data_IF_050055059745
#
_entry.id   IF_050055059745
#
_cell.length_a   1.000
_cell.length_b   1.000
_cell.length_c   1.000
_cell.angle_alpha   90.00
_cell.angle_beta   90.00
_cell.angle_gamma   90.00
#
_symmetry.space_group_name_H-M   'P 1'
#
loop_
_entity.id
_entity.type
_entity.pdbx_description
1 polymer ?
#
# COMPACT_ATOMS: atom_id res chain seq x y z
N UNK A 1 17.76 8.38 -1.25
CA UNK A 1 19.28 8.85 -0.46
C UNK A 1 19.95 9.44 -1.93
N UNK A 2 20.09 9.03 -3.29
CA UNK A 2 20.99 9.22 -4.04
C UNK A 2 20.39 10.25 -4.63
N UNK A 3 18.97 10.87 -4.61
CA UNK A 3 18.38 12.54 -4.78
C UNK A 3 18.71 13.65 -3.50
N UNK A 4 19.35 13.04 -2.71
CA UNK A 4 19.62 14.00 -1.79
C UNK A 4 21.61 14.46 -1.81
N UNK A 5 21.89 14.07 -2.91
CA UNK A 5 23.38 13.86 -3.14
C UNK A 5 24.46 13.08 -2.78
N UNK A 6 23.42 12.00 -2.33
CA UNK A 6 24.00 10.53 -1.44
C UNK A 6 24.65 9.72 -2.73
N UNK A 7 25.73 9.32 -2.58
CA UNK A 7 26.69 7.85 -3.23
C UNK A 7 25.56 6.86 -2.62
N UNK A 8 25.18 6.02 -3.11
CA UNK A 8 24.68 4.92 -3.01
C UNK A 8 24.64 3.57 -4.23
N UNK A 9 24.72 2.33 -3.50
CA UNK A 9 25.40 0.88 -4.35
C UNK A 9 24.01 0.58 -4.87
N UNK A 10 23.83 0.11 -6.19
CA UNK A 10 23.28 -0.77 -6.98
C UNK A 10 22.95 -1.90 -5.92
N UNK A 11 23.14 -2.17 -5.12
CA UNK A 11 23.39 -3.41 -4.38
C UNK A 11 22.81 -3.06 -2.63
N UNK A 12 21.72 -3.75 -2.50
CA UNK A 12 20.54 -3.52 -0.52
C UNK A 12 21.10 -4.96 0.07
N UNK A 13 20.90 -5.06 1.12
CA UNK A 13 21.16 -6.25 2.05
C UNK A 13 19.66 -6.21 2.65
N UNK A 14 19.12 -7.55 2.55
CA UNK A 14 17.97 -7.84 3.78
C UNK A 14 18.88 -8.44 4.85
N UNK A 15 18.97 -8.20 6.20
CA UNK A 15 19.40 -8.80 6.98
C UNK A 15 17.85 -9.44 7.93
N UNK A 16 18.18 -11.02 7.86
CA UNK A 16 17.06 -11.81 8.59
C UNK A 16 18.00 -12.11 9.97
N UNK A 17 17.23 -11.50 10.81
CA UNK A 17 17.79 -12.59 12.82
C UNK A 17 16.45 -13.55 12.70
N UNK A 18 17.04 -14.61 12.75
CA UNK A 18 15.92 -15.67 12.98
C UNK A 18 16.61 -16.31 14.36
N UNK A 19 15.57 -16.43 15.46
CA UNK A 19 15.54 -17.37 16.38
C UNK A 19 15.85 -18.37 16.19
N UNK A 20 16.79 -19.20 16.98
CA UNK A 20 17.35 -20.72 16.64
C UNK A 20 15.99 -21.47 17.49
N UNK A 21 15.54 -22.20 17.37
CA UNK A 21 14.13 -22.55 18.22
C UNK A 21 14.58 -24.37 18.24
N UNK A 22 16.06 -25.09 17.74
CA UNK A 22 16.27 -26.00 18.20
C UNK A 22 17.40 -26.24 19.42
N UNK A 23 17.69 -24.76 20.17
CA UNK A 23 18.42 -24.51 21.26
C UNK A 23 17.59 -25.79 22.51
N UNK A 24 18.78 -26.30 23.22
CA UNK A 24 18.82 -27.96 23.97
C UNK A 24 17.49 -26.90 25.33
N UNK A 25 17.16 -25.58 25.57
CA UNK A 25 16.50 -24.99 26.41
C UNK A 25 16.30 -23.49 26.60
N UNK A 26 15.41 -23.03 26.72
CA UNK A 26 15.64 -21.41 27.05
C UNK A 26 16.67 -20.95 27.65
N UNK A 27 17.09 -21.15 28.42
CA UNK A 27 18.31 -20.62 29.61
C UNK A 27 18.45 -19.13 30.21
N UNK A 28 17.07 -18.48 29.85
CA UNK A 28 17.19 -17.14 29.35
C UNK A 28 17.79 -16.42 28.60
N UNK A 29 18.26 -17.13 27.49
CA UNK A 29 18.75 -16.57 26.21
C UNK A 29 18.56 -17.12 25.08
N UNK A 30 17.98 -16.08 24.39
CA UNK A 30 17.56 -15.94 23.00
C UNK A 30 19.15 -16.31 21.78
N UNK A 31 19.31 -17.24 21.01
CA UNK A 31 20.06 -17.20 20.14
C UNK A 31 19.89 -17.21 18.74
N UNK A 32 20.19 -16.19 18.00
CA UNK A 32 19.49 -15.73 16.77
C UNK A 32 20.67 -16.25 15.94
N UNK A 33 20.58 -16.70 15.00
CA UNK A 33 21.23 -16.91 13.60
C UNK A 33 21.02 -15.56 12.80
N UNK A 34 21.80 -14.81 12.36
CA UNK A 34 21.91 -13.93 11.11
C UNK A 34 22.44 -14.25 9.91
N UNK A 35 21.25 -14.44 8.50
CA UNK A 35 21.69 -14.34 7.45
C UNK A 35 21.16 -12.99 6.47
N UNK A 36 22.59 -12.43 5.99
CA UNK A 36 22.60 -11.56 5.13
C UNK A 36 22.84 -11.49 3.70
N UNK A 37 21.40 -11.37 3.12
CA UNK A 37 20.96 -11.54 1.49
C UNK A 37 21.04 -10.37 0.76
N UNK A 38 22.29 -10.22 -0.43
CA UNK A 38 22.39 -9.29 -0.87
C UNK A 38 21.28 -9.16 -2.25
N UNK A 39 20.60 -8.19 -1.95
CA UNK A 39 19.41 -8.07 -3.35
C UNK A 39 19.78 -6.59 -4.14
N UNK A 40 19.18 -6.84 -5.70
CA UNK A 40 19.91 -6.10 -6.48
C UNK A 40 18.55 -4.79 -6.70
N UNK A 41 19.35 -3.69 -6.14
CA UNK A 41 18.03 -2.54 -6.08
C UNK A 41 17.72 -1.85 -7.72
N UNK A 42 16.04 -2.20 -7.31
CA UNK A 42 15.79 -1.44 -8.73
C UNK A 42 15.03 -0.70 -8.47
N UNK A 43 15.06 1.11 -9.10
CA UNK A 43 14.15 2.42 -8.44
C UNK A 43 13.52 2.88 -9.77
N UNK A 44 13.82 2.33 -10.72
CA UNK A 44 13.56 2.67 -12.18
C UNK A 44 11.63 3.12 -12.51
N UNK A 45 10.96 2.62 -12.01
CA UNK A 45 9.81 2.17 -11.87
C UNK A 45 9.39 3.99 -10.90
N UNK A 46 10.23 4.16 -10.22
CA UNK A 46 9.54 4.96 -8.78
C UNK A 46 8.74 6.56 -9.52
N UNK A 47 10.33 7.02 -10.67
CA UNK A 47 9.58 8.52 -10.98
C UNK A 47 8.31 8.50 -12.03
N UNK A 48 8.41 7.17 -12.64
CA UNK A 48 7.28 6.89 -13.81
C UNK A 48 5.80 6.64 -13.08
N UNK A 49 6.05 6.00 -11.81
CA UNK A 49 4.96 5.90 -11.19
C UNK A 49 4.46 7.11 -10.21
N UNK A 50 4.88 7.58 -9.87
CA UNK A 50 5.01 9.48 -9.33
C UNK A 50 4.27 10.17 -10.58
N UNK A 51 4.40 9.92 -11.30
CA UNK A 51 4.20 10.80 -12.66
C UNK A 51 2.67 10.65 -12.77
N UNK A 52 2.47 9.01 -12.96
CA UNK A 52 1.10 8.77 -12.51
C UNK A 52 0.37 8.54 -12.01
N UNK A 53 0.56 9.04 -10.50
CA UNK A 53 0.13 8.82 -9.31
C UNK A 53 -0.57 10.85 -9.29
N UNK A 54 -0.02 11.35 -9.86
CA UNK A 54 -0.26 12.66 -9.84
C UNK A 54 -1.20 13.09 -10.90
N UNK A 55 -0.89 12.54 -11.68
CA UNK A 55 -2.19 12.90 -13.09
C UNK A 55 -3.56 11.96 -12.63
N UNK A 56 -3.30 10.95 -11.95
CA UNK A 56 -4.51 10.42 -11.52
C UNK A 56 -5.43 11.30 -11.01
N UNK A 57 -4.30 11.94 -9.33
CA UNK A 57 -5.07 12.85 -8.88
C UNK A 57 -5.52 13.77 -8.83
N UNK A 58 -4.79 14.77 -9.77
CA UNK A 58 -5.05 15.99 -10.16
C UNK A 58 -6.59 15.63 -11.67
N UNK A 59 -7.16 14.54 -11.85
CA UNK A 59 -7.81 14.36 -13.05
C UNK A 59 -9.01 14.85 -12.46
N UNK A 60 -10.24 15.44 -13.21
CA UNK A 60 -11.54 15.66 -13.64
C UNK A 60 -12.03 14.37 -13.14
N UNK A 61 -11.82 13.21 -14.09
CA UNK A 61 -12.85 12.32 -14.00
C UNK A 61 -11.79 11.14 -12.53
N UNK A 62 -12.85 10.33 -12.03
CA UNK A 62 -12.43 9.55 -10.99
C UNK A 62 -11.81 7.78 -11.55
N UNK A 63 -10.75 7.53 -11.27
CA UNK A 63 -10.68 6.36 -11.73
C UNK A 63 -11.59 5.08 -11.22
N UNK A 64 -11.70 4.61 -12.40
CA UNK A 64 -12.46 2.98 -12.14
C UNK A 64 -12.11 2.48 -10.89
N UNK A 65 -12.94 1.55 -10.46
CA UNK A 65 -13.11 0.50 -9.23
C UNK A 65 -12.31 -0.19 -9.53
N UNK A 66 -11.13 -0.49 -8.51
CA UNK A 66 -10.18 -1.64 -8.68
C UNK A 66 -10.96 -2.86 -8.32
N UNK A 67 -10.15 -4.27 -9.24
CA UNK A 67 -10.77 -5.41 -9.01
C UNK A 67 -10.57 -5.90 -7.53
N UNK A 68 -9.28 -5.25 -6.63
CA UNK A 68 -9.11 -5.75 -5.59
C UNK A 68 -9.36 -4.74 -4.66
N UNK A 69 -10.13 -3.95 -4.71
CA UNK A 69 -10.45 -2.61 -3.95
C UNK A 69 -11.59 -3.18 -2.61
N UNK A 70 -11.67 -3.73 -1.68
CA UNK A 70 -12.84 -4.10 -0.95
C UNK A 70 -13.73 -2.40 -0.71
N UNK A 71 -12.91 -1.52 -0.87
CA UNK A 71 -13.54 -0.04 -0.24
C UNK A 71 -14.41 0.15 -1.31
N UNK A 72 -14.45 0.15 -2.62
CA UNK A 72 -14.87 0.66 -3.74
C UNK A 72 -16.21 -0.14 -3.71
N UNK A 73 -16.83 -1.35 -3.79
CA UNK A 73 -17.98 -1.82 -3.79
C UNK A 73 -18.96 -0.96 -2.41
N UNK A 74 -18.21 -0.70 -1.13
CA UNK A 74 -18.86 -0.39 -0.12
C UNK A 74 -19.25 0.67 -0.15
N UNK A 75 -18.94 1.47 -0.93
CA UNK A 75 -18.35 3.19 -0.90
C UNK A 75 -19.89 3.63 -2.24
N UNK A 76 -20.03 2.10 -3.41
CA UNK A 76 -21.23 2.22 -4.13
C UNK A 76 -22.26 2.23 -3.54
N UNK A 77 -22.50 1.05 -2.92
CA UNK A 77 -23.51 0.56 -1.90
C UNK A 77 -24.14 1.58 -1.00
N UNK A 78 -23.33 2.71 -0.22
CA UNK A 78 -23.38 3.66 0.59
C UNK A 78 -24.19 4.88 -0.58
N UNK A 79 -23.50 4.89 -1.54
CA UNK A 79 -24.38 5.95 -2.57
C UNK A 79 -25.38 5.86 -3.07
N UNK A 80 -25.66 4.48 -3.29
CA UNK A 80 -26.58 4.59 -3.85
C UNK A 80 -27.80 4.53 -3.36
N UNK A 81 -27.63 4.02 -2.11
CA UNK A 81 -28.25 4.23 -0.58
C UNK A 81 -28.90 5.92 -0.08
N UNK A 82 -28.13 6.04 -0.06
CA UNK A 82 -28.25 7.98 -0.06
C UNK A 82 -28.82 8.24 -0.85
N UNK A 83 -28.61 8.34 -2.28
CA UNK A 83 -29.58 8.72 -3.52
C UNK A 83 -31.00 8.13 -3.50
N UNK A 84 -31.21 6.94 -3.18
CA UNK A 84 -32.68 6.59 -2.65
C UNK A 84 -33.10 7.31 -1.69
N UNK A 85 -32.46 7.64 -0.23
CA UNK A 85 -32.75 8.22 0.40
C UNK A 85 -33.47 9.90 0.19
N UNK A 86 -32.87 10.53 -0.47
CA UNK A 86 -32.87 12.09 -1.34
C UNK A 86 -33.92 12.10 -1.99
N UNK A 87 -34.08 11.25 -3.25
CA UNK A 87 -34.99 10.96 -4.27
C UNK A 87 -36.27 11.05 -3.72
N UNK A 88 -36.61 9.74 -2.31
CA UNK A 88 -38.15 9.74 -1.33
C UNK A 88 -37.94 11.13 -0.70
N UNK A 89 -37.07 11.36 -0.41
CA UNK A 89 -37.60 12.85 0.11
C UNK A 89 -37.67 14.06 -0.41
N UNK A 90 -37.93 13.93 -1.82
CA UNK A 90 -37.51 14.76 -2.78
C UNK A 90 -38.96 14.35 -3.26
N UNK A 91 -39.25 13.59 -3.57
CA UNK A 91 -40.74 13.17 -3.71
C UNK A 91 -42.15 13.67 -2.90
N UNK A 92 -41.45 13.07 -1.58
CA UNK A 92 -42.69 13.57 -0.46
C UNK A 92 -42.69 14.73 0.05
N UNK A 93 -41.91 15.70 -0.75
CA UNK A 93 -42.19 17.01 -0.40
C UNK A 93 -42.77 18.24 -1.61
N UNK A 94 -42.57 17.32 -2.71
CA UNK A 94 -43.87 17.56 -3.89
C UNK A 94 -45.45 17.04 -3.84
N UNK A 95 -45.64 16.80 -2.94
CA UNK A 95 -47.40 16.91 -2.60
C UNK A 95 -47.39 17.49 -1.14
#
# INVERSE_FOLDING_TARGET
>A
MEKNGFRVEDIGYLIYANAKTNEIGFNDKLVFETTLVPVKVETDWIEPTLVEIKNCLENEQFPESGAKCEFCPYREACGKKLQAIHKKTLFNQAD
#
